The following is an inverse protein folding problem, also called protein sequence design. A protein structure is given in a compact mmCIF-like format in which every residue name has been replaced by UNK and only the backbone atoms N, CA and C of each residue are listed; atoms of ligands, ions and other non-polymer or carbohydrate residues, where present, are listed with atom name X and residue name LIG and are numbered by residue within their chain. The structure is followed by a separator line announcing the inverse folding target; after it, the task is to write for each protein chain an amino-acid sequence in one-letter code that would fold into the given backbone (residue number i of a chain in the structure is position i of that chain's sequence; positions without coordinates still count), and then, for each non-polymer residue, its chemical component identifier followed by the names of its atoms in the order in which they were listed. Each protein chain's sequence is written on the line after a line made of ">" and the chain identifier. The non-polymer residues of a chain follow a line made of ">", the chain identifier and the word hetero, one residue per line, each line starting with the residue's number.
data_IF_581822492222
#
_entry.id   IF_581822492222
#
_cell.length_a   1.000
_cell.length_b   1.000
_cell.length_c   1.000
_cell.angle_alpha   90.00
_cell.angle_beta   90.00
_cell.angle_gamma   90.00
#
_symmetry.space_group_name_H-M   'P 1'
#
loop_
_entity.id
_entity.type
_entity.pdbx_description
1 polymer ?
2 polymer ?
#
# COMPACT_ATOMS: atom_id res chain seq x y z
N UNK A 1 -5.39 7.30 19.15
CA UNK A 1 -5.24 6.04 18.45
C UNK A 1 -6.27 5.87 17.36
N UNK A 2 -5.94 5.11 16.34
CA UNK A 2 -6.85 4.88 15.22
C UNK A 2 -7.77 3.70 15.52
N UNK A 3 -9.01 3.81 15.06
CA UNK A 3 -10.00 2.75 15.26
C UNK A 3 -10.27 2.05 13.94
N UNK A 4 -9.41 2.29 12.96
CA UNK A 4 -9.57 1.68 11.65
C UNK A 4 -8.64 0.48 11.53
N UNK A 5 -8.74 -0.23 10.41
CA UNK A 5 -7.92 -1.40 10.18
C UNK A 5 -6.65 -1.02 9.42
N UNK A 6 -5.52 -1.55 9.87
CA UNK A 6 -4.25 -1.28 9.24
C UNK A 6 -3.88 -2.39 8.25
N UNK A 7 -3.22 -2.01 7.16
CA UNK A 7 -2.80 -2.97 6.16
C UNK A 7 -1.27 -3.02 6.08
N UNK A 8 -0.72 -4.21 6.17
CA UNK A 8 0.72 -4.39 6.12
C UNK A 8 1.18 -4.63 4.68
N UNK A 9 2.17 -3.87 4.27
CA UNK A 9 2.70 -3.96 2.92
C UNK A 9 4.18 -4.33 2.92
N UNK A 10 4.55 -5.26 2.06
CA UNK A 10 5.93 -5.69 1.93
C UNK A 10 6.67 -4.79 0.94
N UNK A 11 7.14 -3.65 1.44
CA UNK A 11 7.85 -2.67 0.63
C UNK A 11 9.28 -3.12 0.36
N UNK A 12 9.50 -3.68 -0.82
CA UNK A 12 10.82 -4.16 -1.24
C UNK A 12 11.43 -5.16 -0.25
N UNK A 13 10.59 -5.75 0.59
CA UNK A 13 11.07 -6.70 1.58
C UNK A 13 10.83 -6.21 2.99
N UNK A 14 10.66 -4.90 3.14
CA UNK A 14 10.41 -4.29 4.44
C UNK A 14 8.93 -4.39 4.77
N UNK A 15 8.60 -4.51 6.04
CA UNK A 15 7.21 -4.62 6.45
C UNK A 15 6.67 -3.27 6.90
N UNK A 16 5.88 -2.63 6.05
CA UNK A 16 5.28 -1.35 6.36
C UNK A 16 3.83 -1.54 6.76
N UNK A 17 3.24 -0.57 7.43
CA UNK A 17 1.86 -0.66 7.85
C UNK A 17 1.15 0.68 7.68
N UNK A 18 0.16 0.70 6.81
CA UNK A 18 -0.60 1.91 6.54
C UNK A 18 -2.06 1.70 6.93
N UNK A 19 -2.65 2.71 7.55
CA UNK A 19 -4.06 2.63 7.96
C UNK A 19 -4.95 2.73 6.74
N UNK A 20 -6.08 2.02 6.77
CA UNK A 20 -7.02 2.02 5.66
C UNK A 20 -7.54 3.43 5.35
N UNK A 21 -7.59 4.30 6.35
CA UNK A 21 -8.06 5.66 6.17
C UNK A 21 -7.00 6.51 5.47
N UNK A 22 -5.77 6.02 5.46
CA UNK A 22 -4.67 6.74 4.84
C UNK A 22 -4.52 6.32 3.38
N UNK A 23 -5.02 5.14 3.06
CA UNK A 23 -4.94 4.62 1.70
C UNK A 23 -5.82 5.46 0.77
N UNK A 24 -5.19 6.08 -0.21
CA UNK A 24 -5.90 6.92 -1.16
C UNK A 24 -6.50 6.09 -2.28
N UNK A 25 -5.64 5.45 -3.06
CA UNK A 25 -6.08 4.65 -4.18
C UNK A 25 -5.12 3.50 -4.47
N UNK A 26 -5.68 2.31 -4.66
CA UNK A 26 -4.88 1.13 -4.96
C UNK A 26 -5.10 0.77 -6.43
N UNK A 27 -4.02 0.41 -7.12
CA UNK A 27 -4.12 0.04 -8.51
C UNK A 27 -3.35 -1.22 -8.83
N UNK A 28 -4.08 -2.30 -9.07
CA UNK A 28 -3.47 -3.58 -9.40
C UNK A 28 -3.04 -3.59 -10.86
N UNK A 29 -1.74 -3.72 -11.08
CA UNK A 29 -1.20 -3.73 -12.44
C UNK A 29 -1.04 -5.17 -12.94
N UNK A 30 -1.44 -6.11 -12.10
CA UNK A 30 -1.35 -7.51 -12.44
C UNK A 30 -0.68 -8.29 -11.33
N UNK A 31 0.62 -8.58 -11.50
CA UNK A 31 1.36 -9.30 -10.48
C UNK A 31 1.82 -8.33 -9.41
N UNK A 32 1.99 -7.08 -9.80
CA UNK A 32 2.41 -6.03 -8.90
C UNK A 32 1.25 -5.10 -8.59
N UNK A 33 1.03 -4.85 -7.31
CA UNK A 33 -0.05 -3.99 -6.87
C UNK A 33 0.51 -2.69 -6.30
N UNK A 34 0.29 -1.59 -7.02
CA UNK A 34 0.77 -0.29 -6.59
C UNK A 34 -0.35 0.44 -5.85
N UNK A 35 0.02 1.21 -4.84
CA UNK A 35 -0.95 1.94 -4.04
C UNK A 35 -0.39 3.28 -3.58
N UNK A 36 -1.28 4.26 -3.49
CA UNK A 36 -0.92 5.59 -3.03
C UNK A 36 -1.51 5.81 -1.65
N UNK A 37 -0.72 6.28 -0.70
CA UNK A 37 -1.23 6.51 0.64
C UNK A 37 -0.83 7.89 1.16
N UNK A 38 -1.74 8.50 1.90
CA UNK A 38 -1.51 9.81 2.48
C UNK A 38 -0.81 9.68 3.82
N UNK A 39 0.32 10.34 3.96
CA UNK A 39 1.10 10.28 5.19
C UNK A 39 0.81 11.46 6.10
N UNK A 40 1.24 12.64 5.68
CA UNK A 40 1.03 13.84 6.47
C UNK A 40 2.08 14.88 6.18
N UNK A 41 1.78 16.13 6.54
CA UNK A 41 2.73 17.20 6.30
C UNK A 41 2.64 17.73 4.88
N UNK A 42 1.50 17.46 4.24
CA UNK A 42 1.29 17.92 2.89
C UNK A 42 1.76 16.91 1.85
N UNK A 43 2.69 16.05 2.24
CA UNK A 43 3.22 15.05 1.33
C UNK A 43 2.67 13.67 1.66
N UNK A 44 2.77 12.77 0.70
CA UNK A 44 2.28 11.41 0.85
C UNK A 44 3.34 10.42 0.39
N UNK A 45 2.97 9.14 0.35
CA UNK A 45 3.89 8.11 -0.07
C UNK A 45 3.23 7.12 -0.99
N UNK A 46 3.99 6.15 -1.46
CA UNK A 46 3.47 5.13 -2.36
C UNK A 46 4.26 3.83 -2.22
N UNK A 47 3.65 2.74 -2.64
CA UNK A 47 4.32 1.45 -2.55
C UNK A 47 3.76 0.46 -3.55
N UNK A 48 4.40 -0.69 -3.67
CA UNK A 48 3.98 -1.71 -4.61
C UNK A 48 4.37 -3.10 -4.09
N UNK A 49 3.38 -3.95 -3.91
CA UNK A 49 3.60 -5.31 -3.40
C UNK A 49 3.17 -6.34 -4.46
N UNK A 50 3.50 -7.61 -4.25
CA UNK A 50 3.15 -8.66 -5.19
C UNK A 50 1.89 -9.39 -4.74
N UNK A 51 1.27 -10.14 -5.65
CA UNK A 51 0.07 -10.90 -5.34
C UNK A 51 0.37 -12.04 -4.37
N UNK A 52 1.58 -12.57 -4.46
CA UNK A 52 2.00 -13.68 -3.60
C UNK A 52 2.33 -13.19 -2.19
N UNK A 53 2.92 -12.01 -2.10
CA UNK A 53 3.32 -11.45 -0.81
C UNK A 53 2.13 -10.91 -0.04
N UNK A 54 1.16 -10.33 -0.74
CA UNK A 54 -0.02 -9.77 -0.09
C UNK A 54 -1.02 -10.86 0.31
N UNK A 55 -1.32 -10.97 1.62
CA UNK A 55 -2.27 -11.94 2.14
C UNK A 55 -3.68 -11.68 1.60
N UNK A 56 -4.40 -12.76 1.27
CA UNK A 56 -5.76 -12.65 0.73
C UNK A 56 -6.67 -11.76 1.56
N UNK A 57 -6.60 -11.90 2.88
CA UNK A 57 -7.42 -11.11 3.79
C UNK A 57 -7.20 -9.61 3.59
N UNK A 58 -5.95 -9.23 3.35
CA UNK A 58 -5.61 -7.83 3.13
C UNK A 58 -5.82 -7.47 1.66
N UNK A 59 -5.63 -8.46 0.80
CA UNK A 59 -5.78 -8.28 -0.64
C UNK A 59 -7.22 -7.89 -0.98
N UNK A 60 -8.17 -8.49 -0.26
CA UNK A 60 -9.58 -8.19 -0.48
C UNK A 60 -9.88 -6.75 -0.05
N UNK A 61 -9.14 -6.27 0.94
CA UNK A 61 -9.29 -4.89 1.41
C UNK A 61 -8.76 -3.94 0.35
N UNK A 62 -7.74 -4.40 -0.36
CA UNK A 62 -7.14 -3.61 -1.43
C UNK A 62 -8.08 -3.53 -2.62
N UNK A 63 -8.97 -4.52 -2.72
CA UNK A 63 -9.95 -4.55 -3.80
C UNK A 63 -10.99 -3.46 -3.56
N UNK A 64 -11.28 -3.22 -2.29
CA UNK A 64 -12.26 -2.20 -1.91
C UNK A 64 -11.68 -0.80 -2.14
N UNK A 65 -10.36 -0.69 -2.04
CA UNK A 65 -9.69 0.59 -2.23
C UNK A 65 -9.15 0.73 -3.64
N UNK A 66 -9.53 -0.20 -4.50
CA UNK A 66 -9.08 -0.21 -5.89
C UNK A 66 -9.76 0.91 -6.67
N UNK A 67 -8.99 1.93 -7.00
CA UNK A 67 -9.51 3.07 -7.74
C UNK A 67 -8.80 3.24 -9.07
N UNK B 3 10.79 15.26 3.07
CA UNK B 3 11.37 14.08 3.68
C UNK B 3 10.60 12.82 3.35
N UNK B 4 9.33 12.77 3.74
CA UNK B 4 8.50 11.61 3.48
C UNK B 4 8.09 11.54 2.02
N UNK B 5 8.14 10.33 1.46
CA UNK B 5 7.80 10.12 0.07
C UNK B 5 8.78 9.16 -0.58
N UNK B 6 8.54 7.87 -0.40
CA UNK B 6 9.43 6.84 -0.94
C UNK B 6 9.08 6.50 -2.38
N UNK B 7 9.97 5.72 -3.02
CA UNK B 7 9.79 5.29 -4.39
C UNK B 7 10.18 3.82 -4.55
N UNK B 8 9.40 3.09 -5.35
CA UNK B 8 9.69 1.69 -5.60
C UNK B 8 10.49 1.56 -6.90
N UNK B 9 10.63 0.35 -7.38
CA UNK B 9 11.36 0.12 -8.60
C UNK B 9 11.47 -1.35 -8.91
N UNK B 10 10.33 -1.95 -9.24
CA UNK B 10 10.27 -3.37 -9.53
C UNK B 10 10.34 -3.61 -11.03
N UNK B 11 11.20 -4.54 -11.44
CA UNK B 11 11.34 -4.88 -12.83
C UNK B 11 10.17 -5.78 -13.24
N UNK B 12 9.22 -5.23 -13.96
CA UNK B 12 8.06 -5.98 -14.40
C UNK B 12 8.43 -6.92 -15.54
#
# INVERSE_FOLDING_TARGET
>A
GSHMATVKFKYKGEEKQVDISKILSVGRYGKLIHFLYDLGGGKAGMGMVSEKDAPKELLQMLEKQKK
>B
VEGEGEEEGEEY
#
